data_IF_823269087921
#
_entry.id   IF_823269087921
#
_cell.length_a   1.000
_cell.length_b   1.000
_cell.length_c   1.000
_cell.angle_alpha   90.00
_cell.angle_beta   90.00
_cell.angle_gamma   90.00
#
_symmetry.space_group_name_H-M   'P 1'
#
loop_
_entity.id
_entity.type
_entity.pdbx_description
1 polymer ?
#
# COMPACT_ATOMS: atom_id res chain seq x y z
N UNK A 1 12.80 -0.23 -17.57
CA UNK A 1 13.03 -0.53 -16.09
C UNK A 1 14.01 0.84 -16.14
N UNK A 2 13.72 0.97 -14.34
CA UNK A 2 14.13 1.85 -13.89
C UNK A 2 15.80 1.51 -13.70
N UNK A 3 16.63 2.12 -13.98
CA UNK A 3 18.13 1.98 -13.26
C UNK A 3 18.11 1.88 -12.14
N UNK A 4 19.29 0.58 -11.58
CA UNK A 4 19.46 1.01 -9.94
C UNK A 4 20.41 1.82 -9.85
N UNK A 5 21.18 2.53 -8.40
CA UNK A 5 21.78 2.99 -7.73
C UNK A 5 22.80 2.16 -7.79
N UNK A 6 24.10 2.54 -8.43
CA UNK A 6 25.54 1.55 -8.25
C UNK A 6 26.32 2.51 -7.19
N UNK A 7 25.90 3.35 -6.65
CA UNK A 7 26.82 4.04 -5.15
C UNK A 7 25.82 4.91 -4.17
N UNK A 8 26.16 5.18 -3.44
CA UNK A 8 26.00 6.09 -2.15
C UNK A 8 23.94 5.12 -2.34
N UNK A 9 24.10 4.04 -2.37
CA UNK A 9 22.78 3.42 -1.71
C UNK A 9 22.17 3.39 -0.34
N UNK A 10 20.87 3.88 -0.59
CA UNK A 10 20.07 4.13 0.54
C UNK A 10 18.63 3.48 0.24
N UNK A 11 17.88 3.60 1.44
CA UNK A 11 16.52 2.59 1.72
C UNK A 11 15.96 3.07 0.21
N UNK A 12 15.98 4.46 0.28
CA UNK A 12 14.92 4.77 -1.13
C UNK A 12 15.45 4.53 -2.70
N UNK A 13 16.34 4.23 -2.70
CA UNK A 13 17.61 3.87 -3.88
C UNK A 13 17.67 2.56 -4.21
N UNK A 14 17.16 1.47 -2.98
CA UNK A 14 18.13 -0.05 -3.41
C UNK A 14 16.76 -0.38 -3.98
N UNK A 15 15.90 -0.44 -4.09
CA UNK A 15 14.70 -1.08 -4.77
C UNK A 15 14.43 -0.71 -6.10
N UNK A 16 15.69 0.20 -6.91
CA UNK A 16 15.26 0.50 -8.55
C UNK A 16 14.19 0.09 -8.99
N UNK A 17 13.07 1.06 -8.19
CA UNK A 17 12.02 1.95 -8.97
C UNK A 17 11.91 2.91 -8.74
N UNK A 18 11.00 3.67 -9.71
CA UNK A 18 10.55 5.29 -9.08
C UNK A 18 9.28 5.08 -8.53
N UNK A 19 8.96 5.67 -7.63
CA UNK A 19 8.04 5.87 -6.54
C UNK A 19 7.25 6.94 -7.60
N UNK A 20 5.52 6.74 -7.44
CA UNK A 20 4.78 7.73 -8.66
C UNK A 20 3.72 7.79 -7.70
N UNK A 21 3.01 9.01 -7.25
CA UNK A 21 2.37 9.59 -6.44
C UNK A 21 0.69 10.10 -7.06
N UNK A 22 1.00 9.82 -8.74
CA UNK A 22 0.51 10.70 -9.47
C UNK A 22 0.25 9.83 -10.62
N UNK A 23 -1.07 9.54 -11.23
CA UNK A 23 -1.25 9.04 -12.71
C UNK A 23 -1.57 10.19 -13.59
N UNK A 24 -1.07 10.30 -14.68
CA UNK A 24 -1.56 11.71 -15.67
C UNK A 24 -1.64 12.86 -14.54
N UNK A 25 -1.04 13.86 -14.08
CA UNK A 25 -0.96 14.68 -12.64
C UNK A 25 -2.58 14.51 -12.27
N UNK A 26 -2.95 12.93 -12.29
CA UNK A 26 -3.92 12.85 -11.22
C UNK A 26 -3.26 12.23 -9.50
N UNK A 27 -3.63 12.46 -8.66
CA UNK A 27 -3.19 11.91 -7.37
C UNK A 27 -3.80 10.67 -7.31
N UNK A 28 -2.99 9.21 -7.08
CA UNK A 28 -3.62 8.04 -7.01
C UNK A 28 -4.59 7.98 -5.75
N UNK A 29 -4.84 9.23 -5.12
CA UNK A 29 -5.46 8.62 -3.91
C UNK A 29 -5.42 9.91 -2.81
N UNK A 30 -5.95 10.07 -1.66
CA UNK A 30 -6.02 10.84 -0.46
C UNK A 30 -4.88 10.86 -0.04
N UNK A 31 -3.61 11.89 0.16
CA UNK A 31 -2.66 11.70 1.24
C UNK A 31 -3.35 11.55 2.52
N UNK A 32 -2.62 10.81 3.42
CA UNK A 32 -2.67 10.91 4.78
C UNK A 32 -1.84 11.90 5.51
N UNK A 33 -1.85 11.86 6.82
CA UNK A 33 -0.78 12.09 7.67
C UNK A 33 0.67 12.42 7.57
N UNK A 34 1.05 11.31 7.11
CA UNK A 34 2.42 11.50 6.94
C UNK A 34 2.96 11.30 5.14
N UNK A 35 3.37 12.56 4.97
CA UNK A 35 3.76 12.60 3.35
C UNK A 35 4.12 11.53 2.22
N UNK A 36 4.69 10.73 3.01
CA UNK A 36 4.78 9.30 2.07
C UNK A 36 3.82 8.71 2.10
N UNK A 37 2.31 8.80 3.08
CA UNK A 37 1.42 7.54 3.07
C UNK A 37 -0.28 7.90 1.89
N UNK A 38 -0.31 7.68 0.21
CA UNK A 38 -1.32 7.83 -0.14
C UNK A 38 -2.18 6.59 0.15
N UNK A 39 -3.61 7.16 0.26
CA UNK A 39 -4.58 6.41 0.62
C UNK A 39 -5.18 5.06 -0.85
N UNK A 40 -4.66 4.19 -1.00
CA UNK A 40 -4.89 3.19 -2.58
C UNK A 40 -5.04 1.81 -2.15
N UNK A 41 -6.39 1.67 -1.98
CA UNK A 41 -6.90 0.40 -1.71
C UNK A 41 -6.81 -0.59 -2.70
N UNK A 42 -6.72 0.15 -3.94
CA UNK A 42 -6.85 -1.02 -5.18
C UNK A 42 -5.16 -1.06 -5.52
N UNK A 43 -4.22 -0.70 -4.73
CA UNK A 43 -2.99 -1.01 -4.28
C UNK A 43 -2.73 -2.23 -3.96
N UNK A 44 -3.01 -2.36 -2.63
CA UNK A 44 -2.74 -3.99 -1.70
C UNK A 44 -3.36 -5.08 -2.85
N UNK A 45 -4.27 -4.67 -3.44
CA UNK A 45 -4.70 -6.04 -4.23
C UNK A 45 -4.04 -6.12 -5.21
N UNK A 46 -3.61 -5.29 -6.55
CA UNK A 46 -2.70 -5.50 -7.29
C UNK A 46 -1.37 -6.00 -7.14
N UNK A 47 -0.63 -5.54 -5.83
CA UNK A 47 0.29 -5.88 -5.06
C UNK A 47 0.46 -7.59 -4.66
N UNK A 48 -0.32 -7.86 -4.30
CA UNK A 48 -1.04 -9.20 -4.40
C UNK A 48 -0.93 -10.55 -4.68
N UNK A 49 -1.99 -9.42 -6.27
CA UNK A 49 -1.59 -10.64 -7.53
C UNK A 49 -0.33 -10.17 -8.31
N UNK A 50 0.62 -9.55 -8.08
CA UNK A 50 1.88 -9.46 -8.50
C UNK A 50 2.95 -10.17 -8.10
N UNK A 51 2.67 -10.32 -6.25
CA UNK A 51 3.23 -11.12 -6.01
C UNK A 51 2.73 -12.47 -6.03
N UNK A 52 1.54 -13.18 -6.36
CA UNK A 52 0.99 -14.37 -7.01
C UNK A 52 1.64 -14.57 -8.08
N UNK A 53 1.52 -13.96 -9.31
CA UNK A 53 1.86 -14.29 -10.83
C UNK A 53 3.48 -14.45 -10.85
N UNK A 54 3.85 -13.42 -10.02
CA UNK A 54 5.42 -13.33 -10.13
C UNK A 54 6.75 -14.08 -9.33
N UNK A 55 5.85 -14.65 -8.12
CA UNK A 55 6.73 -15.63 -7.29
C UNK A 55 6.19 -17.08 -7.13
N UNK A 56 5.45 -17.73 -7.95
CA UNK A 56 4.76 -18.60 -8.02
C UNK A 56 3.48 -19.29 -7.05
N UNK A 57 2.80 -18.00 -6.44
CA UNK A 57 1.41 -18.04 -5.91
C UNK A 57 2.15 -18.59 -4.26
N UNK A 58 3.30 -17.81 -3.66
CA UNK A 58 3.54 -18.58 -2.14
C UNK A 58 2.50 -18.09 -1.22
N UNK A 59 2.66 -18.71 0.21
CA UNK A 59 2.04 -17.88 1.32
C UNK A 59 2.19 -16.71 1.55
N UNK A 60 1.04 -15.74 1.69
CA UNK A 60 1.36 -14.28 2.10
C UNK A 60 0.60 -14.00 3.24
N UNK A 61 1.51 -12.99 3.97
CA UNK A 61 0.47 -12.21 4.74
C UNK A 61 0.83 -10.99 4.78
N UNK A 62 -0.22 -10.07 4.74
CA UNK A 62 0.07 -8.73 5.27
C UNK A 62 0.60 -8.58 6.84
N UNK A 63 1.61 -7.86 7.00
CA UNK A 63 1.73 -7.90 8.39
C UNK A 63 1.81 -6.45 9.08
N UNK A 64 1.64 -5.66 7.88
CA UNK A 64 1.55 -4.29 7.88
C UNK A 64 0.41 -3.71 7.44
N UNK A 65 -0.06 -3.03 7.53
CA UNK A 65 -1.34 -1.76 6.75
C UNK A 65 -2.28 -1.12 7.63
N UNK A 66 -2.46 0.08 7.27
CA UNK A 66 -2.82 1.41 8.56
C UNK A 66 -2.70 2.77 7.53
N UNK A 67 -3.24 3.39 8.45
CA UNK A 67 -3.81 5.18 7.89
C UNK A 67 -3.03 5.66 9.06
N UNK A 68 -2.18 6.65 9.14
CA UNK A 68 -2.06 7.86 9.91
C UNK A 68 -2.91 9.40 9.55
N UNK A 69 -2.86 10.06 10.69
CA UNK A 69 -3.94 11.20 10.46
C UNK A 69 -2.84 12.66 10.54
N UNK A 70 -3.20 13.88 10.58
CA UNK A 70 -2.45 14.61 11.10
C UNK A 70 -2.68 14.83 12.17
N UNK A 71 -1.76 15.37 13.13
CA UNK A 71 -2.23 15.69 14.35
C UNK A 71 -2.36 17.03 14.75
N UNK A 72 -3.45 17.79 14.95
CA UNK A 72 -3.57 18.99 15.36
C UNK A 72 -3.24 19.41 17.40
N UNK A 73 -2.97 18.52 18.08
CA UNK A 73 -2.49 18.05 19.42
C UNK A 73 -4.08 18.18 20.13
N UNK A 74 -4.97 17.61 19.95
CA UNK A 74 -6.04 17.07 20.22
C UNK A 74 -5.88 15.28 20.09
N UNK A 75 -7.00 14.41 21.32
CA UNK A 75 -7.50 13.38 20.72
C UNK A 75 -8.61 13.26 20.11
N UNK A 76 -8.45 12.74 18.86
CA UNK A 76 -9.96 12.42 18.00
C UNK A 76 -10.15 10.82 18.42
N UNK A 77 -12.15 10.72 18.73
CA UNK A 77 -12.45 9.37 18.93
C UNK A 77 -12.88 8.67 17.66
N UNK A 78 -13.72 9.82 16.94
CA UNK A 78 -14.55 9.58 15.92
C UNK A 78 -13.34 9.67 14.66
N UNK A 79 -13.10 7.97 13.71
CA UNK A 79 -12.02 7.75 13.38
C UNK A 79 -12.29 7.33 12.04
N UNK A 80 -13.81 7.93 11.25
CA UNK A 80 -13.86 7.22 10.04
C UNK A 80 -13.29 7.50 9.47
N UNK A 81 -12.01 8.47 9.12
CA UNK A 81 -10.85 7.73 7.69
C UNK A 81 -10.53 6.51 8.08
N UNK A 82 -9.99 5.90 9.50
CA UNK A 82 -9.33 4.69 9.71
C UNK A 82 -10.21 3.73 9.57
N UNK A 83 -11.68 3.35 9.71
CA UNK A 83 -12.80 3.34 9.75
C UNK A 83 -12.53 2.96 7.94
N UNK A 84 -12.71 3.72 6.94
CA UNK A 84 -12.97 3.32 5.63
C UNK A 84 -11.95 3.20 5.48
N UNK A 85 -10.40 3.42 5.38
CA UNK A 85 -9.45 2.48 5.22
C UNK A 85 -9.51 1.16 5.54
N UNK A 86 -9.50 0.58 6.29
CA UNK A 86 -9.65 -0.85 6.65
C UNK A 86 -10.62 -1.67 5.79
N UNK A 87 -12.13 -0.53 5.74
CA UNK A 87 -13.22 -1.61 4.96
C UNK A 87 -12.70 -1.47 3.75
N UNK A 88 -11.62 -0.48 2.92
CA UNK A 88 -11.68 -0.48 2.17
C UNK A 88 -10.49 -1.34 1.41
N UNK A 89 -9.26 -1.40 2.10
CA UNK A 89 -8.08 -2.45 1.94
C UNK A 89 -8.62 -3.63 2.81
N UNK A 90 -9.28 -3.98 3.36
CA UNK A 90 -9.47 -5.36 3.36
C UNK A 90 -10.70 -5.93 2.40
N UNK A 91 -11.77 -5.36 1.88
CA UNK A 91 -12.13 -5.78 0.62
C UNK A 91 -11.23 -5.66 -0.50
N UNK A 92 -10.63 -5.21 -0.62
CA UNK A 92 -9.31 -5.69 -2.00
C UNK A 92 -7.94 -6.55 -1.84
N UNK A 93 -8.11 -6.96 -0.68
CA UNK A 93 -7.26 -8.61 -0.16
C UNK A 93 -8.08 -9.72 -0.29
N UNK A 94 -9.88 -9.14 0.33
CA UNK A 94 -10.62 -10.51 0.05
C UNK A 94 -10.90 -10.75 -1.66
N UNK A 95 -11.21 -9.28 -2.67
CA UNK A 95 -11.16 -9.43 -4.09
C UNK A 95 -9.79 -10.24 -4.47
N UNK A 96 -8.67 -9.92 -3.87
CA UNK A 96 -7.50 -10.91 -4.38
C UNK A 96 -7.48 -12.65 -3.72
N UNK A 97 -7.93 -12.69 -2.32
CA UNK A 97 -8.18 -13.70 -2.07
C UNK A 97 -9.36 -14.39 -3.01
N UNK A 98 -10.30 -13.97 -3.47
CA UNK A 98 -11.68 -14.42 -4.15
C UNK A 98 -10.78 -14.64 -5.62
N UNK A 99 -9.91 -14.23 -6.36
CA UNK A 99 -8.67 -14.58 -7.32
C UNK A 99 -7.61 -15.29 -7.16
N UNK A 100 -7.71 -15.86 -5.95
CA UNK A 100 -6.86 -17.18 -5.60
C UNK A 100 -5.46 -16.85 -4.98
N UNK A 101 -5.58 -15.84 -4.48
CA UNK A 101 -4.03 -15.49 -3.57
C UNK A 101 -4.16 -15.99 -2.56
N UNK A 102 -3.06 -16.82 -2.27
CA UNK A 102 -2.62 -17.34 -0.79
C UNK A 102 -2.32 -16.68 0.22
N UNK A 103 -3.41 -15.55 0.62
CA UNK A 103 -3.12 -15.13 1.93
C UNK A 103 -3.30 -15.73 2.80
N UNK A 104 -2.95 -15.32 4.06
CA UNK A 104 -3.19 -16.73 5.47
C UNK A 104 -3.14 -15.71 6.37
N UNK A 105 -2.87 -14.37 6.26
CA UNK A 105 -3.14 -13.74 7.49
C UNK A 105 -3.23 -11.82 7.34
N UNK A 106 -3.73 -10.99 7.62
CA UNK A 106 -3.66 -9.83 7.56
C UNK A 106 -3.53 -9.13 9.19
#
# INVERSE_FOLDING_TARGET
DVPCATENITMSTDPCVSLVVEQNGVPIGPKAGSDWLMVCPKGIRDLLLYAKFKFNDPVLYVTENGVDEASNGEIFLNDDLRIDYYAHHLKMVQDAISMGVNVKGY
#
